data_IF_700531133501
#
_entry.id   IF_700531133501
#
_cell.length_a   1.000
_cell.length_b   1.000
_cell.length_c   1.000
_cell.angle_alpha   90.00
_cell.angle_beta   90.00
_cell.angle_gamma   90.00
#
_symmetry.space_group_name_H-M   'P 1'
#
loop_
_entity.id
_entity.type
_entity.pdbx_description
1 polymer ?
#
# COMPACT_ATOMS: atom_id res chain seq x y z
N UNK A 1 -24.51 -7.05 12.93
CA UNK A 1 -23.15 -6.73 12.76
C UNK A 1 -22.37 -7.66 12.62
N UNK A 2 -21.57 -7.95 11.81
CA UNK A 2 -20.58 -8.57 11.48
C UNK A 2 -19.17 -7.87 11.53
N UNK A 3 -18.08 -8.40 12.09
CA UNK A 3 -16.71 -7.48 11.82
C UNK A 3 -15.72 -8.90 11.32
N UNK A 4 -15.55 -8.29 9.69
CA UNK A 4 -14.46 -8.98 9.24
C UNK A 4 -12.98 -8.14 8.82
N UNK A 5 -12.28 -8.63 8.06
CA UNK A 5 -10.87 -8.43 8.26
C UNK A 5 -10.07 -9.45 7.48
N UNK A 6 -9.43 -8.18 6.18
CA UNK A 6 -7.92 -9.03 5.64
C UNK A 6 -6.62 -8.82 6.20
N UNK A 7 -6.11 -9.22 6.18
CA UNK A 7 -4.84 -8.77 6.85
C UNK A 7 -3.66 -8.97 6.03
N UNK A 8 -2.74 -8.69 5.09
CA UNK A 8 -1.58 -8.58 3.37
C UNK A 8 -0.43 -8.67 4.38
N UNK A 9 0.35 -9.49 4.17
CA UNK A 9 2.30 -9.05 4.72
C UNK A 9 2.51 -9.52 3.59
N UNK A 10 4.01 -8.83 3.02
CA UNK A 10 4.89 -9.22 2.06
C UNK A 10 6.08 -8.77 2.48
N UNK A 11 6.78 -9.58 2.59
CA UNK A 11 8.33 -9.33 2.79
C UNK A 11 8.92 -10.07 1.58
N UNK A 12 8.57 -10.98 0.86
CA UNK A 12 9.65 -11.71 -0.79
C UNK A 12 8.74 -11.24 -1.81
N UNK A 13 9.74 -10.42 -2.66
CA UNK A 13 9.71 -9.86 -3.62
C UNK A 13 10.51 -10.12 -4.76
N UNK A 14 10.14 -11.67 -5.45
CA UNK A 14 10.60 -12.50 -6.43
C UNK A 14 11.12 -11.53 -7.66
N UNK A 15 12.72 -11.64 -7.61
CA UNK A 15 13.30 -10.52 -8.58
C UNK A 15 13.65 -9.46 -9.13
N UNK A 16 13.17 -8.26 -8.07
CA UNK A 16 13.01 -7.38 -7.54
C UNK A 16 14.02 -6.68 -6.96
N UNK A 17 14.98 -7.70 -5.92
CA UNK A 17 16.01 -7.80 -5.29
C UNK A 17 15.73 -6.64 -4.11
N UNK A 18 14.67 -6.49 -3.64
CA UNK A 18 14.01 -5.58 -2.84
C UNK A 18 13.32 -6.25 -2.02
N UNK A 19 14.05 -7.53 -1.06
CA UNK A 19 12.65 -7.80 0.07
C UNK A 19 12.63 -7.50 1.14
N UNK A 20 11.46 -7.56 2.18
CA UNK A 20 11.41 -6.63 3.74
C UNK A 20 11.24 -7.76 3.87
N UNK A 21 11.74 -7.39 5.62
CA UNK A 21 11.79 -8.86 7.06
C UNK A 21 10.59 -8.50 8.34
N UNK A 22 9.68 -7.69 7.81
CA UNK A 22 9.09 -7.43 9.18
C UNK A 22 7.30 -7.37 8.60
N UNK A 23 7.30 -7.38 7.27
CA UNK A 23 5.66 -7.34 7.13
C UNK A 23 4.62 -8.44 7.29
N UNK A 24 5.44 -9.89 7.49
CA UNK A 24 4.70 -10.80 8.11
C UNK A 24 4.49 -10.45 9.62
N UNK A 25 5.17 -10.22 10.25
CA UNK A 25 5.25 -9.64 11.70
C UNK A 25 3.69 -8.88 11.94
N UNK A 26 4.00 -7.82 11.26
CA UNK A 26 2.98 -6.72 11.02
C UNK A 26 1.53 -7.43 10.80
N UNK A 27 1.15 -7.82 9.98
CA UNK A 27 0.13 -8.58 9.51
C UNK A 27 -0.50 -9.91 10.14
N UNK A 28 0.48 -10.89 10.99
CA UNK A 28 -0.21 -11.43 12.08
C UNK A 28 -0.33 -10.92 13.31
N UNK A 29 0.34 -9.59 13.88
CA UNK A 29 -0.01 -8.90 15.17
C UNK A 29 -1.19 -8.39 14.75
N UNK A 30 -1.64 -7.49 13.43
CA UNK A 30 -3.13 -7.35 13.27
C UNK A 30 -3.97 -8.37 13.04
N UNK A 31 -3.12 -9.40 12.45
CA UNK A 31 -4.60 -10.66 12.66
C UNK A 31 -5.01 -11.36 14.21
N UNK A 32 -3.76 -10.70 15.02
CA UNK A 32 -4.45 -11.31 16.43
C UNK A 32 -5.25 -10.60 16.65
N UNK A 33 -4.46 -8.95 17.03
CA UNK A 33 -5.51 -7.70 17.50
C UNK A 33 -6.71 -7.46 17.38
N UNK A 34 -7.49 -7.81 16.15
CA UNK A 34 -8.11 -7.89 14.81
C UNK A 34 -9.40 -9.07 15.65
N UNK A 35 -8.81 -10.61 15.39
CA UNK A 35 -10.02 -11.68 16.36
C UNK A 35 -9.96 -11.42 17.84
N UNK A 36 -8.75 -10.94 18.43
CA UNK A 36 -9.17 -10.36 19.69
C UNK A 36 -10.22 -9.57 20.18
N UNK A 37 -10.79 -8.64 19.12
CA UNK A 37 -11.70 -7.77 18.97
C UNK A 37 -13.16 -8.57 18.23
N UNK A 38 -13.02 -9.31 17.91
CA UNK A 38 -14.40 -10.16 17.41
C UNK A 38 -14.25 -10.05 15.67
N UNK A 39 -13.50 -9.72 15.62
CA UNK A 39 -12.93 -9.73 13.77
C UNK A 39 -13.01 -11.50 13.27
N UNK A 40 -13.87 -12.16 12.41
CA UNK A 40 -13.22 -13.15 11.29
C UNK A 40 -12.24 -12.45 10.21
N UNK A 41 -10.80 -13.23 10.41
CA UNK A 41 -9.67 -12.68 9.77
C UNK A 41 -9.51 -13.65 8.45
N UNK A 42 -9.22 -13.17 8.05
CA UNK A 42 -8.47 -14.04 6.46
C UNK A 42 -7.08 -12.90 6.89
N UNK A 43 -5.82 -14.18 5.69
CA UNK A 43 -4.20 -13.26 5.74
C UNK A 43 -4.14 -13.71 4.30
N UNK A 44 -3.25 -13.11 4.06
CA UNK A 44 -2.54 -13.71 2.83
C UNK A 44 -0.93 -12.80 2.77
N UNK A 45 -0.25 -14.33 3.00
CA UNK A 45 1.04 -13.82 2.71
C UNK A 45 2.31 -14.03 1.88
N UNK A 46 3.20 -13.62 1.99
CA UNK A 46 4.25 -13.44 0.62
C UNK A 46 3.52 -14.42 -0.66
N UNK A 47 3.78 -15.46 -0.99
CA UNK A 47 3.16 -15.76 -2.24
C UNK A 47 1.65 -16.33 -2.44
N UNK A 48 0.92 -16.34 -1.70
CA UNK A 48 -0.07 -16.22 -1.63
C UNK A 48 -0.87 -14.75 -1.57
N UNK A 49 -0.28 -13.43 -1.57
CA UNK A 49 -0.67 -11.99 -1.70
C UNK A 49 -0.56 -11.67 -3.01
N UNK A 50 -0.58 -12.08 -4.05
CA UNK A 50 -0.41 -12.11 -5.51
C UNK A 50 -1.53 -10.84 -5.90
N UNK A 51 -1.25 -10.32 -7.19
CA UNK A 51 -2.33 -8.91 -7.44
C UNK A 51 -3.49 -9.65 -7.71
N UNK A 52 -3.72 -10.71 -7.81
CA UNK A 52 -5.20 -11.24 -8.01
C UNK A 52 -5.82 -12.11 -6.91
N UNK A 53 -5.15 -12.30 -6.06
CA UNK A 53 -5.47 -12.62 -4.80
C UNK A 53 -5.54 -11.30 -3.73
N UNK A 54 -5.06 -10.25 -3.70
CA UNK A 54 -5.28 -9.16 -3.20
C UNK A 54 -6.55 -8.62 -3.61
N UNK A 55 -6.75 -8.40 -5.03
CA UNK A 55 -7.81 -7.88 -6.05
C UNK A 55 -9.32 -8.70 -5.48
N UNK A 56 -8.81 -10.04 -4.88
CA UNK A 56 -10.29 -11.00 -5.06
C UNK A 56 -10.88 -11.16 -3.66
N UNK A 57 -9.83 -11.38 -2.18
CA UNK A 57 -9.72 -11.18 -0.59
C UNK A 57 -10.31 -9.75 -0.80
N UNK A 58 -9.86 -8.48 -1.09
CA UNK A 58 -10.71 -7.05 -0.76
C UNK A 58 -12.19 -7.28 -1.83
N UNK A 59 -12.45 -7.57 -3.04
CA UNK A 59 -13.82 -7.75 -3.76
C UNK A 59 -14.59 -8.12 -2.82
N UNK A 60 -14.44 -9.71 -2.49
CA UNK A 60 -15.30 -10.25 -1.65
C UNK A 60 -15.58 -9.61 0.01
N UNK A 61 -14.10 -9.91 0.29
CA UNK A 61 -14.70 -8.76 1.83
C UNK A 61 -15.71 -7.07 2.01
N UNK A 62 -15.82 -6.80 1.06
CA UNK A 62 -16.29 -5.71 0.70
C UNK A 62 -17.76 -5.88 0.05
N UNK A 63 -17.63 -6.71 -0.95
CA UNK A 63 -18.95 -7.20 -1.45
C UNK A 63 -19.71 -8.31 -0.83
N UNK A 64 -19.56 -8.81 -0.07
CA UNK A 64 -20.43 -9.08 0.92
C UNK A 64 -20.47 -8.85 2.14
N UNK A 65 -20.24 -7.28 2.84
CA UNK A 65 -20.71 -7.03 3.81
C UNK A 65 -22.15 -6.34 3.37
N UNK A 66 -22.52 -6.57 4.78
CA UNK A 66 -24.30 -5.91 4.70
C UNK A 66 -24.27 -4.21 5.86
N UNK A 67 -25.47 -3.48 5.48
CA UNK A 67 -25.33 -2.19 6.47
C UNK A 67 -25.58 -2.62 7.98
N UNK A 68 -24.12 -1.93 8.10
CA UNK A 68 -24.08 -1.91 10.04
C UNK A 68 -22.81 -2.42 9.77
N UNK A 69 -21.96 -3.77 9.33
CA UNK A 69 -21.50 -4.18 9.43
C UNK A 69 -19.73 -3.41 9.23
N UNK A 70 -18.78 -4.01 9.98
CA UNK A 70 -17.40 -3.48 9.53
C UNK A 70 -16.42 -4.33 9.47
N UNK A 71 -16.14 -3.68 8.14
CA UNK A 71 -14.90 -4.35 7.38
C UNK A 71 -13.13 -3.45 8.11
N UNK A 72 -12.27 -3.93 7.96
CA UNK A 72 -10.87 -3.49 8.20
C UNK A 72 -9.90 -4.65 7.30
N UNK A 73 -8.98 -3.75 6.82
CA UNK A 73 -7.79 -4.38 5.63
C UNK A 73 -6.87 -3.79 6.26
N UNK A 74 -5.71 -4.86 6.58
CA UNK A 74 -4.30 -3.86 6.40
C UNK A 74 -3.31 -4.32 5.33
N UNK A 75 -2.68 -3.87 4.79
CA UNK A 75 -1.64 -3.76 4.10
C UNK A 75 -0.16 -3.66 4.46
N UNK A 76 0.87 -4.26 5.05
CA UNK A 76 1.96 -4.17 5.38
C UNK A 76 2.85 -4.75 3.97
N UNK A 77 3.78 -3.74 3.46
CA UNK A 77 4.47 -4.05 2.04
C UNK A 77 5.43 -3.02 1.57
N UNK A 78 5.84 -3.54 0.68
CA UNK A 78 5.94 -1.75 -0.34
C UNK A 78 4.92 -1.40 -0.96
N UNK A 79 5.02 0.13 -1.15
CA UNK A 79 4.52 0.94 -1.93
C UNK A 79 5.34 1.48 -3.17
N UNK A 80 5.01 1.83 -4.62
CA UNK A 80 5.69 2.24 -5.58
C UNK A 80 4.97 3.18 -6.41
N UNK A 81 4.84 3.76 -7.25
CA UNK A 81 4.11 4.62 -8.00
C UNK A 81 3.99 3.84 -9.70
N UNK A 82 3.04 4.04 -10.29
CA UNK A 82 3.39 3.95 -11.74
C UNK A 82 3.21 5.40 -12.53
N UNK A 83 3.39 5.21 -13.86
CA UNK A 83 3.06 6.51 -14.64
C UNK A 83 1.08 6.37 -14.85
N UNK A 84 0.49 7.77 -15.04
CA UNK A 84 -0.42 7.97 -14.95
C UNK A 84 -0.98 7.50 -16.43
N UNK A 85 -2.07 6.60 -16.56
CA UNK A 85 -2.21 6.40 -18.28
C UNK A 85 -3.74 7.42 -18.66
N UNK A 86 -3.52 8.62 -18.04
CA UNK A 86 -4.83 9.68 -18.20
C UNK A 86 -4.05 10.58 -17.79
N UNK A 87 -4.46 11.89 -18.42
CA UNK A 87 -4.23 13.16 -18.05
C UNK A 87 -5.10 13.74 -16.96
N UNK A 88 -5.39 13.33 -15.74
CA UNK A 88 -6.49 13.49 -14.69
C UNK A 88 -5.46 13.99 -13.60
N UNK A 89 -4.20 13.60 -13.22
CA UNK A 89 -3.64 13.91 -12.55
C UNK A 89 -2.53 15.01 -12.14
N UNK A 90 -2.49 15.61 -10.82
CA UNK A 90 -1.29 17.18 -10.90
C UNK A 90 -0.61 17.14 -10.97
N UNK A 91 -0.16 15.27 -11.00
CA UNK A 91 2.02 15.45 -10.97
C UNK A 91 1.72 13.80 -11.68
N UNK A 92 0.50 13.08 -12.28
CA UNK A 92 1.04 12.30 -13.06
C UNK A 92 1.34 10.77 -12.98
N UNK A 93 1.17 10.33 -11.63
CA UNK A 93 1.78 8.80 -11.27
C UNK A 93 0.83 8.87 -9.76
N UNK A 94 -0.03 8.08 -10.39
CA UNK A 94 -0.77 6.57 -9.81
C UNK A 94 0.50 5.99 -8.76
N UNK A 95 -0.46 6.13 -7.17
CA UNK A 95 -0.07 5.26 -5.92
C UNK A 95 -0.04 3.95 -6.37
N UNK A 96 0.35 3.12 -5.52
CA UNK A 96 0.12 1.72 -5.95
C UNK A 96 0.79 0.68 -5.00
N UNK A 97 0.09 0.24 -4.44
CA UNK A 97 0.56 -1.41 -3.41
C UNK A 97 1.22 -1.96 -4.06
N UNK A 98 2.60 -3.02 -3.77
CA UNK A 98 3.45 -3.91 -4.69
C UNK A 98 2.58 -5.49 -3.94
N UNK A 99 1.84 -6.38 -5.26
CA UNK A 99 1.42 -7.49 -4.65
C UNK A 99 3.28 -8.29 -5.04
N UNK A 100 3.10 -9.48 -4.36
CA UNK A 100 4.06 -10.05 -4.69
C UNK A 100 4.57 -10.67 -5.80
N UNK A 101 3.51 -10.76 -6.62
CA UNK A 101 3.82 -10.90 -8.29
C UNK A 101 4.12 -9.83 -8.93
N UNK A 102 4.29 -8.71 -8.22
CA UNK A 102 4.33 -7.46 -9.07
C UNK A 102 5.35 -7.49 -10.47
N UNK A 103 6.55 -7.99 -10.67
CA UNK A 103 7.19 -7.91 -11.65
C UNK A 103 6.18 -8.97 -12.72
N UNK A 104 5.39 -9.51 -12.61
CA UNK A 104 4.75 -10.13 -13.64
C UNK A 104 3.34 -9.51 -13.96
N UNK A 105 2.67 -8.86 -12.74
CA UNK A 105 1.61 -8.45 -12.76
C UNK A 105 1.72 -7.22 -12.66
N UNK A 106 2.21 -5.79 -12.73
CA UNK A 106 2.54 -4.96 -12.54
C UNK A 106 1.57 -4.38 -10.48
N UNK A 107 1.99 -3.21 -10.07
CA UNK A 107 1.28 -2.93 -8.85
C UNK A 107 -0.17 -2.43 -9.02
N UNK A 108 -0.70 -2.72 -7.87
CA UNK A 108 -2.03 -2.48 -7.77
C UNK A 108 -2.36 -1.26 -6.95
N UNK A 109 -2.83 -0.16 -8.05
CA UNK A 109 -3.18 0.80 -8.10
C UNK A 109 -4.01 1.44 -6.78
N UNK A 110 -4.07 2.55 -6.60
CA UNK A 110 -4.96 3.43 -5.91
C UNK A 110 -6.53 3.55 -6.99
N UNK A 111 -6.47 3.73 -7.83
CA UNK A 111 -7.20 3.36 -8.50
C UNK A 111 -8.25 2.62 -8.67
N UNK A 112 -7.45 1.27 -8.71
CA UNK A 112 -7.95 0.03 -8.46
C UNK A 112 -8.80 -0.72 -7.40
N UNK A 113 -7.75 0.02 -6.00
CA UNK A 113 -8.53 0.17 -4.63
C UNK A 113 -9.46 0.55 -4.62
N UNK A 114 -9.49 2.02 -5.04
CA UNK A 114 -10.81 3.01 -4.98
C UNK A 114 -12.24 2.37 -5.65
N UNK A 115 -11.82 1.88 -6.91
CA UNK A 115 -13.01 0.85 -7.49
C UNK A 115 -13.33 -0.26 -6.82
N UNK A 116 -12.45 -1.17 -5.87
CA UNK A 116 -13.51 -1.99 -4.93
C UNK A 116 -14.03 -1.77 -3.82
N UNK A 117 -13.27 -0.14 -3.26
CA UNK A 117 -13.84 0.47 -2.03
C UNK A 117 -15.57 1.01 -2.72
N UNK A 118 -15.29 1.40 -4.15
CA UNK A 118 -17.05 1.86 -4.39
C UNK A 118 -18.03 1.17 -4.23
N UNK A 119 -17.36 -0.36 -4.48
CA UNK A 119 -18.67 -1.42 -4.00
C UNK A 119 -19.08 -1.57 -2.87
N UNK A 120 -18.90 -0.79 -1.92
CA UNK A 120 -19.37 -0.75 -0.17
C UNK A 120 -20.93 -0.68 -0.15
N UNK A 121 -21.40 -1.60 0.06
CA UNK A 121 -23.23 -0.91 0.51
C UNK A 121 -22.99 0.38 1.49
N UNK A 122 -24.17 1.31 1.50
CA UNK A 122 -24.51 2.01 2.46
C UNK A 122 -24.31 1.35 3.59
N UNK A 123 -23.73 2.82 4.53
CA UNK A 123 -23.69 2.11 6.36
C UNK A 123 -22.58 0.95 6.37
N UNK A 124 -22.13 0.60 5.66
CA UNK A 124 -21.04 -0.07 5.82
C UNK A 124 -20.09 0.28 6.33
N UNK A 125 -18.82 0.14 7.50
CA UNK A 125 -17.89 0.82 7.78
C UNK A 125 -16.94 0.50 7.16
N UNK A 126 -16.08 0.92 6.66
CA UNK A 126 -14.66 0.58 6.10
C UNK A 126 -13.59 1.13 6.70
N UNK A 127 -11.90 0.21 7.28
CA UNK A 127 -10.55 0.95 7.54
C UNK A 127 -10.04 0.32 6.74
N UNK A 128 -9.10 0.67 5.91
CA UNK A 128 -7.94 0.58 5.11
C UNK A 128 -6.74 0.94 6.09
N UNK A 129 -5.57 -0.05 6.20
CA UNK A 129 -4.33 0.66 6.79
C UNK A 129 -3.65 0.25 6.44
N UNK A 130 -2.58 1.09 5.40
CA UNK A 130 -1.79 0.80 4.19
C UNK A 130 -0.66 1.28 5.09
N UNK A 131 0.55 0.37 5.80
CA UNK A 131 1.73 0.84 6.48
C UNK A 131 3.45 0.14 5.05
N UNK A 132 3.03 0.80 4.30
CA UNK A 132 3.49 1.16 3.03
C UNK A 132 3.97 2.57 2.73
N UNK A 133 5.77 2.66 2.56
CA UNK A 133 6.66 3.96 2.23
C UNK A 133 5.54 5.05 1.35
N UNK A 134 4.20 5.51 1.54
CA UNK A 134 3.97 6.68 0.85
C UNK A 134 2.65 7.39 1.99
N UNK A 135 2.82 7.96 2.63
CA UNK A 135 1.91 7.89 3.67
C UNK A 135 1.95 9.11 4.88
N UNK A 136 3.02 9.65 5.80
CA UNK A 136 3.23 10.76 6.89
C UNK A 136 4.03 10.75 7.61
N UNK A 137 5.00 11.15 8.12
CA UNK A 137 6.26 10.72 8.57
C UNK A 137 6.70 10.36 10.11
N UNK A 138 7.10 9.08 10.39
CA UNK A 138 7.17 8.76 11.92
C UNK A 138 8.43 8.09 11.96
N UNK A 139 9.52 9.21 12.29
CA UNK A 139 10.84 8.96 12.93
C UNK A 139 10.03 8.57 14.39
N UNK A 140 11.11 7.71 15.28
CA UNK A 140 10.77 7.18 16.15
C UNK A 140 11.30 8.62 17.05
N UNK A 141 10.89 9.10 17.80
CA UNK A 141 10.67 10.16 18.80
C UNK A 141 11.85 10.16 19.41
N UNK A 142 13.07 8.98 19.24
CA UNK A 142 14.11 8.70 20.12
C UNK A 142 15.12 8.46 19.40
N UNK A 143 16.34 9.14 19.60
CA UNK A 143 17.44 8.58 18.56
C UNK A 143 17.66 7.00 19.01
N UNK A 144 17.67 5.97 18.78
CA UNK A 144 18.23 4.85 18.91
C UNK A 144 19.57 4.73 18.45
N UNK A 145 20.25 5.04 19.37
CA UNK A 145 21.64 4.67 18.91
C UNK A 145 22.41 3.68 18.84
N UNK A 146 21.80 2.24 18.67
CA UNK A 146 22.21 1.52 18.41
C UNK A 146 21.15 0.71 17.02
N UNK A 147 20.74 1.43 16.41
CA UNK A 147 19.97 1.00 14.64
C UNK A 147 20.79 0.98 13.83
N UNK A 148 21.23 -0.56 14.00
CA UNK A 148 21.79 -0.73 12.57
C UNK A 148 21.28 -0.21 11.25
N UNK A 149 21.71 0.98 10.10
CA UNK A 149 21.13 1.24 8.99
C UNK A 149 20.71 -0.16 8.19
N UNK A 150 21.25 -0.74 8.26
CA UNK A 150 20.89 -2.02 7.55
C UNK A 150 18.95 -2.75 8.30
N UNK A 151 19.27 -2.41 8.93
CA UNK A 151 17.73 -3.17 9.72
C UNK A 151 15.97 -1.95 9.10
N UNK A 152 16.52 -1.20 8.73
CA UNK A 152 15.08 -0.13 7.93
C UNK A 152 15.48 -0.37 6.54
N UNK A 153 15.06 -1.67 6.06
CA UNK A 153 14.43 -1.38 4.51
C UNK A 153 13.62 -0.64 3.84
N UNK A 154 13.78 0.41 3.20
CA UNK A 154 12.53 1.35 3.03
C UNK A 154 11.52 0.62 2.09
N UNK A 155 10.35 0.98 3.09
CA UNK A 155 9.18 0.26 2.16
C UNK A 155 8.57 1.12 0.78
N UNK A 156 9.63 1.41 -0.36
CA UNK A 156 9.58 1.87 -1.16
C UNK A 156 9.95 1.21 -2.32
N UNK A 157 9.24 0.88 -3.24
CA UNK A 157 10.22 0.12 -4.07
C UNK A 157 10.23 1.12 -5.61
N UNK A 158 11.29 1.76 -6.01
CA UNK A 158 11.24 2.33 -7.45
C UNK A 158 10.59 1.24 -8.37
N UNK A 159 10.13 2.26 -9.64
CA UNK A 159 9.99 1.43 -10.92
C UNK A 159 10.90 0.79 -11.58
N UNK A 160 12.11 1.02 -11.15
CA UNK A 160 13.57 0.67 -12.06
C UNK A 160 13.80 -0.79 -11.05
N UNK A 161 13.10 -1.16 -10.47
CA UNK A 161 13.28 -2.28 -9.46
C UNK A 161 12.27 -3.63 -10.30
N UNK A 162 11.22 -3.30 -10.55
CA UNK A 162 10.35 -4.16 -10.96
C UNK A 162 9.60 -4.22 -12.71
N UNK A 163 9.96 -3.04 -13.36
CA UNK A 163 9.64 -2.55 -14.69
C UNK A 163 10.86 -3.06 -15.30
N UNK A 164 10.42 -3.78 -16.64
CA UNK A 164 11.69 -3.72 -17.76
C UNK A 164 12.31 -2.19 -18.17
N UNK A 165 13.45 -2.01 -18.42
CA UNK A 165 13.69 -0.90 -19.38
C UNK A 165 13.42 -0.36 -19.85
N UNK A 166 12.74 -1.33 -20.65
CA UNK A 166 11.75 -0.80 -22.40
C UNK A 166 10.86 -0.65 -21.72
N UNK A 167 9.69 -0.77 -20.74
CA UNK A 167 8.59 -0.41 -20.13
C UNK A 167 8.73 1.20 -19.24
N UNK A 168 9.85 1.36 -18.71
CA UNK A 168 9.92 3.04 -18.13
C UNK A 168 10.16 4.07 -18.87
N UNK A 169 9.60 5.04 -17.93
CA UNK A 169 9.38 6.67 -19.00
C UNK A 169 10.80 6.74 -19.38
N UNK A 170 10.68 7.71 -19.98
CA UNK A 170 11.77 7.93 -20.93
C UNK A 170 12.07 9.63 -20.57
N UNK A 171 13.51 10.07 -19.83
CA UNK A 171 13.65 11.12 -19.81
C UNK A 171 15.21 11.82 -20.55
N UNK A 172 15.02 13.11 -20.39
CA UNK A 172 16.68 13.14 -21.23
C UNK A 172 17.94 12.82 -20.39
N UNK A 173 17.94 11.80 -21.30
CA UNK A 173 19.06 10.96 -20.40
C UNK A 173 19.15 8.93 -20.71
N UNK A 174 17.88 8.92 -20.79
CA UNK A 174 17.45 7.60 -20.86
C UNK A 174 16.25 6.98 -20.19
N UNK A 175 15.95 5.86 -19.87
CA UNK A 175 15.03 5.59 -19.46
C UNK A 175 14.56 5.85 -17.42
N UNK A 176 14.20 6.34 -16.76
CA UNK A 176 13.99 6.68 -15.65
C UNK A 176 13.42 5.99 -14.80
N UNK A 177 14.66 5.31 -13.77
CA UNK A 177 14.47 3.94 -12.60
C UNK A 177 14.00 4.56 -11.66
N UNK A 178 14.00 5.84 -11.54
CA UNK A 178 13.17 6.72 -10.11
C UNK A 178 12.62 8.18 -10.61
N UNK A 179 11.33 8.32 -10.35
CA UNK A 179 10.88 9.31 -10.36
C UNK A 179 11.27 10.77 -9.86
N UNK A 180 11.14 11.85 -9.96
CA UNK A 180 11.28 13.09 -9.27
C UNK A 180 10.81 13.24 -8.31
N UNK A 181 10.85 13.63 -6.97
CA UNK A 181 9.79 14.23 -5.29
C UNK A 181 9.02 15.08 -5.94
N UNK A 182 8.04 14.84 -5.77
CA UNK A 182 6.57 16.00 -6.42
C UNK A 182 6.03 16.58 -5.01
N UNK A 183 6.20 17.96 -4.77
CA UNK A 183 5.54 18.47 -3.86
C UNK A 183 3.92 18.60 -3.94
N UNK A 184 3.13 17.34 -2.90
CA UNK A 184 2.05 17.31 -2.90
C UNK A 184 1.34 16.87 -1.96
N UNK A 185 -0.18 16.87 -1.97
CA UNK A 185 -0.68 16.06 -0.41
C UNK A 185 -0.29 14.47 -0.61
N UNK A 186 -0.63 14.04 0.47
CA UNK A 186 -0.86 12.70 0.05
C UNK A 186 -1.87 11.96 -0.91
N UNK A 187 -1.64 11.12 -2.05
CA UNK A 187 -2.56 11.04 -2.97
C UNK A 187 -3.53 9.89 -2.67
N UNK A 188 -2.75 9.15 -1.53
CA UNK A 188 -4.47 8.25 -1.12
C UNK A 188 -5.31 9.42 -0.40
N UNK A 189 -5.37 10.44 -0.11
CA UNK A 189 -6.33 11.32 -0.23
C UNK A 189 -7.86 11.26 -0.97
N UNK A 190 -7.75 11.07 -2.18
CA UNK A 190 -8.90 10.30 -2.98
C UNK A 190 -9.56 9.51 -2.71
N UNK A 191 -9.00 7.91 -2.09
CA UNK A 191 -9.00 6.99 -1.27
C UNK A 191 -10.60 7.67 0.23
N UNK A 192 -10.39 8.91 0.39
CA UNK A 192 -11.08 9.51 1.23
C UNK A 192 -12.73 9.88 0.91
N UNK A 193 -13.48 8.66 0.47
CA UNK A 193 -14.66 8.86 -0.16
C UNK A 193 -15.70 9.21 1.43
N UNK A 194 -16.50 10.63 0.73
CA UNK A 194 -16.96 11.45 2.20
C UNK A 194 -18.23 10.34 2.75
N UNK A 195 -18.17 8.93 2.22
CA UNK A 195 -19.46 8.61 2.77
C UNK A 195 -19.29 8.25 4.26
N UNK A 196 -20.46 9.02 5.44
CA UNK A 196 -19.94 8.64 6.64
C UNK A 196 -19.76 7.29 7.27
N UNK A 197 -18.49 7.26 7.95
CA UNK A 197 -17.74 6.26 8.21
C UNK A 197 -16.18 5.37 8.00
N UNK A 198 -16.24 6.08 6.69
CA UNK A 198 -14.89 5.95 6.30
C UNK A 198 -13.31 6.58 7.23
N UNK A 199 -12.84 5.59 7.25
CA UNK A 199 -11.15 5.97 7.89
C UNK A 199 -9.95 5.62 7.01
N UNK A 200 -9.54 5.87 6.49
CA UNK A 200 -8.31 5.77 5.83
C UNK A 200 -7.07 6.08 6.88
N UNK A 201 -6.15 5.14 7.58
CA UNK A 201 -5.17 5.52 7.90
C UNK A 201 -3.41 5.26 7.70
N UNK A 202 -3.00 5.97 7.52
CA UNK A 202 -1.74 6.26 6.49
C UNK A 202 -0.83 6.79 7.77
N UNK A 203 0.77 6.00 7.88
CA UNK A 203 1.63 7.13 8.30
C UNK A 203 3.21 6.53 7.46
N UNK A 204 3.95 7.88 6.66
CA UNK A 204 4.94 7.91 6.40
C UNK A 204 5.60 9.13 5.66
N UNK A 205 5.88 9.54 5.77
CA UNK A 205 5.81 11.16 4.22
C UNK A 205 6.97 11.28 4.18
N UNK A 206 7.23 12.70 3.22
CA UNK A 206 8.38 12.64 2.21
C UNK A 206 9.66 13.14 3.70
N UNK A 207 10.55 12.74 3.60
CA UNK A 207 11.76 13.98 4.12
C UNK A 207 12.58 14.93 3.35
N UNK A 208 13.72 15.76 3.85
CA UNK A 208 13.58 17.20 3.00
C UNK A 208 14.47 16.62 2.07
N UNK A 209 13.97 17.74 0.85
CA UNK A 209 15.07 17.55 -0.07
C UNK A 209 16.15 18.41 -0.01
N UNK A 210 17.86 17.57 -0.08
CA UNK A 210 19.08 17.57 0.43
C UNK A 210 19.82 18.12 -0.68
N UNK A 211 19.07 19.33 -1.58
CA UNK A 211 19.65 20.43 -1.98
C UNK A 211 19.65 21.81 -1.56
N UNK A 212 19.79 21.91 -0.68
CA UNK A 212 20.40 23.22 0.33
C UNK A 212 21.22 22.87 1.15
N UNK A 213 22.57 22.61 0.97
CA UNK A 213 23.92 22.72 1.61
C UNK A 213 25.01 22.89 0.60
#
# INVERSE_FOLDING_TARGET
MAKKALCIGINNYPGTGMDLQGCLNDAHDWAETLTQRGFAVSTLLDAQATKAAMVEGMAQLIGQAQPGDLVVITYSGHGTYVPAMEDDEVDGLDEALCPHDIRSKGALTDDEIHELLLRRQPKVKLVLIADSCHSGTVTRAAPDTDADPRATRPRFMPIGNWMDDAALPRGPGGPLRRLPPVQGRSPLAKLVARRSGDLLLAGCQEGPNPAMT
#
